data_IF_691148556596
#
_entry.id   IF_691148556596
#
_cell.length_a   1.000
_cell.length_b   1.000
_cell.length_c   1.000
_cell.angle_alpha   90.00
_cell.angle_beta   90.00
_cell.angle_gamma   90.00
#
_symmetry.space_group_name_H-M   'P 1'
#
loop_
_entity.id
_entity.type
_entity.pdbx_description
1 polymer ?
#
# COMPACT_ATOMS: atom_id res chain seq x y z
N UNK A 1 -47.60 -11.45 39.66
CA UNK A 1 -46.94 -12.33 40.28
C UNK A 1 -45.12 -11.63 39.70
N UNK A 2 -44.24 -11.27 40.73
CA UNK A 2 -43.07 -10.86 40.12
C UNK A 2 -41.64 -12.31 39.61
N UNK A 3 -41.20 -11.97 38.54
CA UNK A 3 -39.56 -12.62 38.44
C UNK A 3 -39.10 -11.89 36.90
N UNK A 4 -38.41 -11.53 36.82
CA UNK A 4 -36.80 -11.44 37.26
C UNK A 4 -35.97 -11.00 36.22
N UNK A 5 -35.95 -9.89 35.72
CA UNK A 5 -34.49 -9.83 34.84
C UNK A 5 -33.03 -10.09 35.52
N UNK A 6 -32.99 -11.04 35.46
CA UNK A 6 -31.03 -11.20 35.25
C UNK A 6 -30.39 -10.36 34.14
N UNK A 7 -29.98 -9.12 34.56
CA UNK A 7 -28.91 -8.45 33.38
C UNK A 7 -27.27 -9.16 33.86
N UNK A 8 -26.78 -9.80 32.47
CA UNK A 8 -25.67 -10.21 32.49
C UNK A 8 -24.89 -9.17 31.65
N UNK A 9 -23.96 -8.31 32.63
CA UNK A 9 -22.66 -8.10 32.61
C UNK A 9 -21.56 -8.83 32.21
N UNK A 10 -21.50 -8.49 30.28
CA UNK A 10 -20.34 -9.36 29.57
C UNK A 10 -19.34 -8.04 29.96
N UNK A 11 -17.93 -8.25 30.66
CA UNK A 11 -17.47 -7.70 30.80
C UNK A 11 -16.46 -7.28 29.32
N UNK A 12 -16.28 -5.92 28.79
CA UNK A 12 -15.63 -6.06 27.40
C UNK A 12 -14.03 -6.40 27.74
N UNK A 13 -13.63 -6.93 27.21
CA UNK A 13 -11.95 -7.39 26.92
C UNK A 13 -11.92 -6.73 25.99
N UNK A 14 -10.81 -5.11 25.79
CA UNK A 14 -10.40 -5.06 24.19
C UNK A 14 -9.31 -6.00 24.25
N UNK A 15 -9.57 -5.45 22.83
CA UNK A 15 -7.64 -6.78 21.85
C UNK A 15 -7.14 -5.30 21.50
N UNK A 16 -6.05 -5.24 22.71
CA UNK A 16 -4.73 -4.70 22.66
C UNK A 16 -3.73 -5.47 22.28
N UNK A 17 -3.37 -4.91 21.03
CA UNK A 17 -1.95 -5.42 20.59
C UNK A 17 -1.92 -6.74 19.70
N UNK A 18 -1.68 -6.32 18.18
CA UNK A 18 -1.53 -7.23 17.43
C UNK A 18 -0.01 -6.72 16.34
N UNK A 19 0.95 -5.22 16.82
CA UNK A 19 1.88 -5.11 16.52
C UNK A 19 2.53 -5.41 17.37
N UNK A 20 3.21 -6.64 17.37
CA UNK A 20 4.74 -6.69 18.16
C UNK A 20 6.09 -6.84 17.13
N UNK A 21 6.87 -5.20 17.27
CA UNK A 21 7.96 -5.34 16.25
C UNK A 21 8.67 -6.13 17.56
N UNK A 22 9.69 -6.81 16.84
CA UNK A 22 10.96 -7.70 17.18
C UNK A 22 12.08 -6.44 18.21
N UNK A 23 12.27 -6.79 19.72
CA UNK A 23 12.98 -6.15 20.51
C UNK A 23 14.22 -6.32 20.10
N UNK A 24 14.89 -5.72 19.36
CA UNK A 24 16.62 -5.40 19.49
C UNK A 24 17.22 -5.11 20.49
N UNK A 25 18.30 -5.91 21.33
CA UNK A 25 18.83 -5.53 22.50
C UNK A 25 19.31 -3.86 22.31
N UNK A 26 19.25 -2.94 23.03
CA UNK A 26 19.82 -2.06 22.87
C UNK A 26 20.60 -1.84 24.33
N UNK A 27 21.78 -2.23 24.04
CA UNK A 27 23.23 -2.06 24.92
C UNK A 27 23.33 -0.65 25.58
N UNK A 28 22.93 -0.27 26.58
CA UNK A 28 23.27 1.24 26.91
C UNK A 28 24.53 1.36 27.37
N UNK A 29 25.76 1.76 26.69
CA UNK A 29 27.44 1.74 27.48
C UNK A 29 27.33 3.11 28.39
N UNK A 30 27.34 3.00 29.46
CA UNK A 30 27.51 3.97 30.45
C UNK A 30 29.05 4.71 30.19
N UNK A 31 29.70 5.55 29.64
CA UNK A 31 31.10 6.19 30.14
C UNK A 31 31.30 6.90 31.06
N UNK A 32 31.51 6.18 32.27
CA UNK A 32 32.05 7.21 33.27
C UNK A 32 33.51 7.57 32.90
N UNK A 33 33.76 9.14 32.26
CA UNK A 33 34.59 9.88 32.87
C UNK A 33 35.94 10.15 33.70
N UNK A 34 37.30 9.84 33.77
CA UNK A 34 38.04 10.22 34.76
C UNK A 34 39.36 9.96 33.72
N UNK A 35 39.37 11.65 33.86
CA UNK A 35 40.77 11.86 33.33
C UNK A 35 42.15 11.67 34.02
N UNK A 36 43.28 11.15 33.50
CA UNK A 36 44.64 11.38 34.26
C UNK A 36 45.55 11.75 33.33
N UNK A 37 46.47 13.13 33.61
CA UNK A 37 47.31 13.06 32.77
C UNK A 37 48.85 12.49 32.86
N UNK A 38 49.60 12.25 31.70
CA UNK A 38 51.02 12.13 31.80
C UNK A 38 51.66 12.48 30.70
N UNK A 39 52.61 12.87 30.49
CA UNK A 39 53.11 13.53 29.08
C UNK A 39 54.37 12.59 28.40
N UNK A 40 54.66 12.97 27.13
CA UNK A 40 56.14 12.68 26.15
C UNK A 40 55.45 12.01 24.81
N UNK A 41 56.09 13.15 24.49
CA UNK A 41 56.96 12.45 22.99
C UNK A 41 56.22 12.40 21.37
N UNK A 42 55.87 13.33 20.85
CA UNK A 42 56.43 13.28 19.34
C UNK A 42 56.37 12.30 18.59
N UNK A 43 55.36 12.69 17.25
CA UNK A 43 55.57 11.43 15.80
C UNK A 43 55.11 12.27 14.97
N UNK A 44 55.29 12.72 13.81
CA UNK A 44 54.51 13.24 12.47
C UNK A 44 53.78 12.01 12.18
N UNK A 45 52.06 12.17 12.03
CA UNK A 45 51.62 11.14 11.11
C UNK A 45 50.17 11.88 10.43
N UNK A 46 50.41 12.23 9.51
CA UNK A 46 48.95 13.18 8.39
C UNK A 46 48.13 12.19 8.76
N UNK A 47 47.03 13.38 9.67
CA UNK A 47 45.64 12.66 9.61
C UNK A 47 44.87 12.79 8.59
N UNK A 48 44.26 11.81 8.59
CA UNK A 48 43.38 11.86 7.05
C UNK A 48 41.65 12.01 7.98
N UNK A 49 41.56 12.99 7.87
CA UNK A 49 40.06 13.45 8.10
C UNK A 49 39.04 12.34 7.33
N UNK A 50 38.93 11.31 8.01
CA UNK A 50 37.51 10.81 7.56
C UNK A 50 36.66 11.10 7.78
N UNK A 51 35.68 11.68 6.70
CA UNK A 51 34.50 12.78 6.62
C UNK A 51 33.74 11.46 7.69
N UNK A 52 33.03 11.88 8.58
CA UNK A 52 32.03 11.40 9.29
C UNK A 52 30.96 11.56 8.59
N UNK A 53 30.12 11.05 7.46
CA UNK A 53 29.13 10.94 7.05
C UNK A 53 27.92 10.69 7.95
N UNK A 54 27.60 12.22 8.50
CA UNK A 54 26.49 12.72 9.12
C UNK A 54 24.96 11.63 8.74
N UNK A 55 25.25 10.60 9.77
CA UNK A 55 23.44 10.02 9.16
C UNK A 55 22.77 10.72 9.70
N UNK A 56 21.76 11.17 9.21
CA UNK A 56 20.58 11.90 9.42
C UNK A 56 19.47 10.67 9.33
N UNK A 57 19.24 10.62 10.97
CA UNK A 57 17.86 9.90 11.27
C UNK A 57 16.63 10.58 10.51
N UNK A 58 15.87 9.27 9.94
CA UNK A 58 14.76 9.85 9.44
C UNK A 58 14.29 10.66 10.19
N UNK A 59 13.53 11.51 9.75
CA UNK A 59 12.63 12.41 10.60
C UNK A 59 11.44 11.81 10.26
N UNK A 60 10.74 11.45 11.88
CA UNK A 60 9.45 10.58 11.76
C UNK A 60 8.29 11.88 11.22
N UNK A 61 7.17 11.16 9.90
CA UNK A 61 6.65 12.13 9.81
C UNK A 61 5.14 12.60 10.71
N UNK A 62 4.82 13.74 10.62
CA UNK A 62 3.62 14.18 11.53
C UNK A 62 2.49 13.96 10.77
N UNK A 63 1.34 14.20 12.00
CA UNK A 63 0.37 13.42 11.51
C UNK A 63 -0.37 14.60 10.10
N UNK A 64 0.07 16.32 10.04
CA UNK A 64 -0.43 17.10 9.01
C UNK A 64 0.02 16.62 7.58
N UNK A 65 1.65 15.96 7.91
CA UNK A 65 2.05 15.58 6.38
C UNK A 65 1.54 14.34 5.62
N UNK A 66 1.03 14.02 6.87
CA UNK A 66 0.42 12.25 6.87
C UNK A 66 -0.94 12.49 6.30
N UNK A 67 -1.68 13.42 6.75
CA UNK A 67 -2.83 13.85 6.21
C UNK A 67 -2.66 14.78 5.05
N UNK A 68 -1.51 15.05 4.47
CA UNK A 68 -1.60 15.91 3.44
C UNK A 68 -0.84 15.17 2.33
N UNK A 69 -0.52 14.15 2.52
CA UNK A 69 -0.27 12.71 1.27
C UNK A 69 -1.54 12.48 0.69
N UNK A 70 -2.76 12.65 1.14
CA UNK A 70 -3.71 12.52 0.47
C UNK A 70 -4.34 13.47 -0.28
N UNK A 71 -3.78 14.58 -0.69
CA UNK A 71 -4.48 15.90 -1.53
C UNK A 71 -4.19 15.45 -2.83
N UNK A 72 -4.77 15.63 -3.93
CA UNK A 72 -5.59 15.25 -5.11
C UNK A 72 -5.10 14.00 -5.10
N UNK A 73 -5.07 13.17 -4.30
CA UNK A 73 -5.73 11.45 -4.54
C UNK A 73 -6.79 11.27 -4.98
N UNK A 74 -6.71 10.21 -5.81
CA UNK A 74 -8.10 9.52 -6.66
C UNK A 74 -7.74 8.31 -6.43
N UNK A 75 -8.93 7.46 -5.92
CA UNK A 75 -9.43 6.14 -5.80
C UNK A 75 -9.78 5.81 -6.83
N UNK A 76 -9.30 4.61 -7.32
CA UNK A 76 -9.72 3.98 -8.93
C UNK A 76 -10.40 2.28 -8.43
N UNK A 77 -11.76 2.25 -8.39
CA UNK A 77 -11.94 0.64 -8.27
C UNK A 77 -13.36 0.00 -8.39
N UNK A 78 -13.53 -1.02 -7.86
CA UNK A 78 -15.08 -1.86 -8.09
C UNK A 78 -16.02 -1.59 -7.22
N UNK A 79 -16.68 -2.36 -6.68
CA UNK A 79 -18.26 -2.30 -5.72
C UNK A 79 -17.43 -2.17 -4.14
N UNK A 80 -16.23 -2.56 -3.67
CA UNK A 80 -15.17 -2.30 -2.57
C UNK A 80 -14.94 -1.14 -2.54
N UNK A 81 -14.01 -0.44 -3.79
CA UNK A 81 -13.51 0.97 -3.55
C UNK A 81 -14.92 1.52 -3.47
N UNK A 82 -16.40 1.44 -3.64
CA UNK A 82 -17.50 2.11 -3.56
C UNK A 82 -17.93 1.99 -2.26
N UNK A 83 -17.90 1.09 -1.66
CA UNK A 83 -17.93 0.92 0.26
C UNK A 83 -16.97 2.09 0.40
N UNK A 84 -16.04 1.72 0.00
CA UNK A 84 -14.75 2.83 1.12
C UNK A 84 -15.31 3.99 0.56
N UNK A 85 -15.58 4.60 -0.49
CA UNK A 85 -16.28 5.66 -0.74
C UNK A 85 -17.46 6.45 0.33
N UNK A 86 -17.96 5.69 0.50
CA UNK A 86 -19.31 5.87 1.08
C UNK A 86 -18.82 6.04 2.49
N UNK A 87 -17.90 5.00 3.19
CA UNK A 87 -17.43 5.08 4.38
C UNK A 87 -16.49 6.59 4.62
N UNK A 88 -15.51 6.86 3.10
CA UNK A 88 -15.07 8.55 3.76
C UNK A 88 -15.91 9.17 3.41
N UNK A 89 -16.76 9.09 2.77
CA UNK A 89 -18.28 10.67 2.99
C UNK A 89 -18.70 10.73 4.22
N UNK A 90 -19.10 9.90 4.67
CA UNK A 90 -19.47 10.02 6.08
C UNK A 90 -18.76 10.44 7.22
N UNK A 91 -16.97 10.60 6.72
CA UNK A 91 -15.52 11.24 7.45
C UNK A 91 -15.20 12.15 7.21
N UNK A 92 -15.66 12.93 5.91
CA UNK A 92 -15.28 14.36 5.41
C UNK A 92 -14.09 15.59 6.32
N UNK A 93 -14.80 15.45 7.65
CA UNK A 93 -14.06 16.04 7.95
C UNK A 93 -12.64 15.90 8.79
N UNK A 94 -12.17 14.51 8.41
CA UNK A 94 -10.86 13.80 8.49
C UNK A 94 -10.36 13.97 7.06
N UNK A 95 -8.96 13.21 7.39
CA UNK A 95 -8.03 13.42 5.95
C UNK A 95 -8.73 12.73 5.04
N UNK A 96 -9.90 11.50 5.25
CA UNK A 96 -10.36 11.23 4.37
C UNK A 96 -11.55 11.82 3.13
N UNK A 97 -11.42 12.96 3.95
CA UNK A 97 -12.11 13.89 3.29
C UNK A 97 -11.02 14.74 2.11
N UNK A 98 -9.84 14.70 1.65
CA UNK A 98 -9.03 14.66 0.66
C UNK A 98 -9.26 13.99 -0.26
N UNK A 99 -9.67 12.67 -0.11
CA UNK A 99 -9.63 11.76 -1.39
C UNK A 99 -11.12 12.26 -2.19
N UNK A 100 -10.30 11.84 -3.56
CA UNK A 100 -11.91 11.46 -4.78
C UNK A 100 -11.90 10.39 -4.98
N UNK A 101 -12.52 10.25 -5.82
CA UNK A 101 -13.38 8.57 -6.15
C UNK A 101 -13.58 8.57 -6.97
N UNK A 102 -12.89 7.64 -8.50
CA UNK A 102 -13.71 7.44 -9.16
C UNK A 102 -13.78 5.55 -9.60
N UNK A 103 -14.93 5.06 -8.87
CA UNK A 103 -15.58 3.57 -8.38
C UNK A 103 -17.01 4.07 -9.49
N UNK A 104 -17.09 1.88 -9.91
CA UNK A 104 -18.11 1.77 -9.98
C UNK A 104 -18.35 -0.05 -9.95
N UNK A 105 -19.54 -0.16 -9.56
CA UNK A 105 -20.15 -2.01 -9.22
C UNK A 105 -19.40 -2.78 -10.78
N UNK A 106 -18.96 -3.56 -10.57
CA UNK A 106 -17.92 -5.11 -11.54
C UNK A 106 -17.21 -3.94 -12.45
N UNK A 107 -16.36 -2.71 -12.09
CA UNK A 107 -15.44 -2.08 -12.35
C UNK A 107 -14.02 -3.13 -12.65
N UNK A 108 -13.77 -3.20 -13.47
CA UNK A 108 -12.12 -4.20 -14.03
C UNK A 108 -11.07 -3.61 -14.48
N UNK A 109 -9.94 -3.95 -14.95
CA UNK A 109 -8.83 -3.65 -15.56
C UNK A 109 -9.33 -3.92 -17.42
N UNK A 110 -10.09 -5.46 -17.61
CA UNK A 110 -10.13 -5.32 -18.44
C UNK A 110 -11.29 -4.97 -19.00
N UNK A 111 -12.71 -4.28 -18.77
CA UNK A 111 -13.79 -3.62 -18.73
C UNK A 111 -13.35 -2.11 -19.09
N UNK A 112 -12.75 -1.71 -18.19
CA UNK A 112 -11.86 -0.29 -18.13
C UNK A 112 -11.21 -0.17 -19.85
N UNK A 113 -10.94 -1.07 -20.14
CA UNK A 113 -10.16 -1.02 -21.80
C UNK A 113 -11.13 -1.22 -23.00
N UNK A 114 -12.43 -1.36 -22.03
CA UNK A 114 -13.62 -1.13 -23.37
C UNK A 114 -13.90 -0.03 -24.01
N UNK A 115 -14.75 0.24 -25.18
CA UNK A 115 -15.58 1.69 -25.50
C UNK A 115 -16.49 1.42 -24.02
N UNK A 116 -16.73 3.39 -23.95
CA UNK A 116 -17.75 3.54 -23.30
C UNK A 116 -19.09 3.47 -23.75
N UNK A 117 -20.01 2.91 -23.75
CA UNK A 117 -21.36 2.69 -24.17
C UNK A 117 -22.53 2.13 -23.13
N UNK A 118 -23.51 1.61 -23.74
CA UNK A 118 -25.13 1.64 -23.07
C UNK A 118 -24.55 0.39 -21.90
N UNK A 119 -23.89 -0.48 -22.01
CA UNK A 119 -23.60 -1.32 -21.00
C UNK A 119 -22.23 -1.46 -20.41
N UNK A 120 -21.27 0.02 -20.52
CA UNK A 120 -20.40 0.51 -20.03
C UNK A 120 -20.22 0.28 -18.17
N UNK A 121 -19.76 -0.28 -17.52
CA UNK A 121 -19.25 0.54 -16.31
C UNK A 121 -18.23 1.16 -16.21
N UNK A 122 -18.05 2.22 -16.90
CA UNK A 122 -16.87 2.99 -16.20
C UNK A 122 -17.76 3.78 -15.15
N UNK A 123 -16.71 4.44 -14.09
CA UNK A 123 -17.11 5.08 -13.36
C UNK A 123 -18.18 6.40 -14.00
N UNK A 124 -18.85 7.24 -13.53
CA UNK A 124 -19.60 8.21 -13.88
C UNK A 124 -18.83 9.41 -12.74
N UNK A 125 -18.43 10.55 -13.96
CA UNK A 125 -17.45 11.50 -13.52
C UNK A 125 -18.64 12.58 -14.21
N UNK A 126 -19.05 13.74 -13.26
CA UNK A 126 -19.99 15.00 -14.14
C UNK A 126 -20.30 14.85 -14.63
N UNK A 127 -21.34 13.67 -14.34
CA UNK A 127 -23.05 13.34 -15.04
C UNK A 127 -22.44 12.45 -16.17
N UNK A 128 -21.58 12.24 -16.70
CA UNK A 128 -21.09 11.35 -17.86
C UNK A 128 -20.05 10.13 -17.39
N UNK A 129 -20.77 8.82 -18.14
CA UNK A 129 -19.16 8.09 -18.00
C UNK A 129 -17.79 8.32 -19.47
N UNK A 130 -16.41 8.01 -18.80
CA UNK A 130 -15.84 8.21 -19.06
C UNK A 130 -14.53 7.27 -19.08
N UNK A 131 -14.02 7.07 -20.06
CA UNK A 131 -12.41 5.87 -19.89
C UNK A 131 -12.02 6.70 -18.29
N UNK A 132 -11.50 6.06 -17.25
CA UNK A 132 -11.42 6.84 -16.41
C UNK A 132 -9.89 7.48 -16.40
N UNK A 133 -8.84 7.68 -17.08
CA UNK A 133 -7.88 8.11 -17.63
C UNK A 133 -8.04 9.42 -17.76
N UNK A 134 -9.42 9.58 -18.64
CA UNK A 134 -9.72 10.92 -18.86
C UNK A 134 -10.01 11.74 -17.84
N UNK A 135 -11.16 11.36 -16.65
CA UNK A 135 -11.58 11.44 -15.70
C UNK A 135 -10.44 12.21 -14.54
N UNK A 136 -9.43 11.16 -14.78
CA UNK A 136 -8.08 11.49 -13.88
C UNK A 136 -7.11 12.95 -14.61
N UNK A 137 -7.64 12.91 -15.44
CA UNK A 137 -6.82 14.14 -16.12
C UNK A 137 -7.69 15.75 -16.01
N UNK A 138 -8.58 15.06 -16.17
CA UNK A 138 -9.66 16.40 -15.58
C UNK A 138 -9.77 16.96 -14.05
N UNK A 139 -9.06 15.90 -13.54
CA UNK A 139 -9.39 16.25 -11.53
C UNK A 139 -7.75 16.70 -11.70
N UNK A 140 -6.79 16.21 -12.33
CA UNK A 140 -5.80 16.70 -12.35
C UNK A 140 -5.24 15.96 -11.04
N UNK A 141 -5.06 14.14 -11.04
CA UNK A 141 -4.40 13.58 -10.45
C UNK A 141 -3.00 13.42 -10.09
N UNK A 142 -2.76 13.90 -8.69
CA UNK A 142 -1.24 13.75 -8.39
C UNK A 142 -0.89 12.59 -7.83
N UNK A 143 -1.52 11.69 -7.12
CA UNK A 143 -1.67 10.19 -7.00
C UNK A 143 -2.86 9.65 -7.19
N UNK A 144 -2.89 8.06 -8.20
CA UNK A 144 -3.89 7.33 -8.29
C UNK A 144 -3.77 5.80 -7.43
N UNK A 145 -4.71 5.35 -6.80
CA UNK A 145 -4.93 4.64 -5.76
C UNK A 145 -5.53 3.44 -6.76
N UNK A 146 -5.58 2.45 -7.23
CA UNK A 146 -5.53 1.62 -8.31
C UNK A 146 -6.10 0.11 -7.25
N UNK A 147 -7.32 -0.41 -7.28
CA UNK A 147 -8.13 -1.18 -6.47
C UNK A 147 -8.42 -2.57 -7.63
N UNK A 148 -8.17 -3.27 -8.23
CA UNK A 148 -8.87 -3.92 -8.85
C UNK A 148 -8.34 -5.49 -8.62
N UNK A 149 -9.14 -6.06 -9.25
CA UNK A 149 -8.71 -7.89 -9.27
C UNK A 149 -9.91 -8.82 -9.04
N UNK A 150 -10.61 -8.10 -8.69
CA UNK A 150 -12.00 -8.93 -7.85
C UNK A 150 -13.24 -9.33 -8.71
N UNK A 151 -12.97 -8.61 -9.94
CA UNK A 151 -13.81 -8.82 -11.07
C UNK A 151 -13.32 -9.51 -12.18
N UNK A 152 -12.22 -9.24 -12.36
CA UNK A 152 -11.00 -9.56 -13.39
C UNK A 152 -10.61 -11.31 -13.53
N UNK A 153 -10.88 -11.35 -12.24
CA UNK A 153 -10.24 -13.00 -12.02
C UNK A 153 -11.56 -14.21 -13.08
N UNK A 154 -12.40 -14.14 -13.68
CA UNK A 154 -13.07 -15.01 -14.65
C UNK A 154 -13.35 -14.19 -15.60
N UNK A 155 -12.44 -13.34 -16.27
CA UNK A 155 -12.45 -12.53 -17.57
C UNK A 155 -10.91 -13.04 -18.58
N UNK A 156 -10.38 -13.54 -18.12
CA UNK A 156 -8.96 -14.43 -18.63
C UNK A 156 -8.04 -14.92 -17.74
N UNK A 157 -6.85 -14.88 -18.29
CA UNK A 157 -6.13 -15.55 -17.32
C UNK A 157 -5.34 -14.32 -16.14
N UNK A 158 -4.19 -14.65 -15.23
CA UNK A 158 -3.66 -13.83 -14.49
C UNK A 158 -2.76 -13.02 -15.45
N UNK A 159 -2.20 -13.26 -15.56
CA UNK A 159 -1.25 -12.55 -17.14
C UNK A 159 -2.00 -12.09 -17.95
N UNK A 160 -2.99 -12.34 -18.64
CA UNK A 160 -4.15 -11.27 -19.49
C UNK A 160 -4.17 -10.45 -18.43
N UNK A 161 -4.39 -10.03 -17.24
CA UNK A 161 -5.00 -9.62 -15.85
C UNK A 161 -3.88 -8.64 -15.75
N UNK A 162 -2.97 -8.83 -15.65
CA UNK A 162 -1.22 -8.06 -15.28
C UNK A 162 -1.39 -7.01 -16.44
N UNK A 163 -1.35 -7.59 -17.94
CA UNK A 163 -1.12 -6.90 -18.98
C UNK A 163 -2.47 -5.34 -18.93
N UNK A 164 -3.43 -5.99 -19.24
CA UNK A 164 -4.93 -4.72 -19.22
C UNK A 164 -4.10 -4.36 -18.07
N UNK A 165 -3.67 -4.32 -16.79
CA UNK A 165 -3.55 -3.65 -15.83
C UNK A 165 -2.59 -2.38 -16.01
N UNK A 166 -1.19 -3.12 -16.76
CA UNK A 166 -0.33 -2.16 -17.27
C UNK A 166 -0.73 -1.64 -17.75
N UNK A 167 -1.65 -1.52 -19.04
CA UNK A 167 -2.38 -0.99 -20.36
C UNK A 167 -2.95 0.17 -19.34
N UNK A 168 -3.78 0.13 -18.53
CA UNK A 168 -4.70 1.11 -17.97
C UNK A 168 -3.94 1.98 -16.97
N UNK A 169 -3.02 1.61 -16.63
CA UNK A 169 -1.54 2.70 -16.20
C UNK A 169 -1.06 3.57 -16.84
N UNK A 170 -0.75 3.16 -18.19
CA UNK A 170 -0.33 3.53 -19.63
C UNK A 170 -1.16 4.73 -19.86
N UNK A 171 -2.82 4.48 -19.86
CA UNK A 171 -3.41 5.42 -20.61
C UNK A 171 -3.58 6.30 -19.13
N UNK A 172 -3.29 5.79 -18.21
CA UNK A 172 -3.46 7.00 -17.25
C UNK A 172 -2.16 8.11 -16.97
N UNK A 173 -0.77 7.23 -17.24
CA UNK A 173 0.28 7.77 -17.25
C UNK A 173 0.12 8.83 -18.48
N UNK A 174 -0.62 8.81 -19.54
CA UNK A 174 -0.52 9.76 -21.10
C UNK A 174 -1.28 10.37 -20.74
N UNK A 175 -2.08 10.58 -19.70
CA UNK A 175 -3.43 11.37 -19.39
C UNK A 175 -3.11 12.33 -18.40
N UNK A 176 -2.16 11.82 -17.19
CA UNK A 176 -1.51 12.11 -15.91
C UNK A 176 0.19 11.94 -15.95
N UNK A 177 0.63 12.50 -16.30
CA UNK A 177 2.20 12.22 -16.78
C UNK A 177 3.01 12.26 -15.48
N UNK A 178 2.72 13.17 -14.44
CA UNK A 178 3.38 13.28 -13.38
C UNK A 178 2.60 12.64 -12.00
N UNK A 179 1.72 11.70 -12.52
CA UNK A 179 0.84 11.06 -11.47
C UNK A 179 1.69 9.93 -10.38
N UNK A 180 1.68 10.05 -9.49
CA UNK A 180 2.62 8.49 -9.21
C UNK A 180 0.87 7.69 -8.68
N UNK A 181 1.42 6.95 -9.41
CA UNK A 181 0.73 5.42 -9.43
C UNK A 181 0.46 4.17 -8.20
N UNK A 182 0.20 4.03 -7.15
CA UNK A 182 -0.42 3.57 -6.07
C UNK A 182 -1.13 2.03 -6.29
N UNK A 183 -0.54 0.82 -6.56
CA UNK A 183 -1.60 -0.61 -6.67
C UNK A 183 -1.46 -0.94 -5.00
N UNK A 184 -2.67 -1.47 -5.06
CA UNK A 184 -3.47 -1.82 -3.71
C UNK A 184 -3.65 -3.32 -4.18
N UNK A 185 -3.41 -4.07 -2.82
CA UNK A 185 -3.68 -5.71 -3.15
C UNK A 185 -5.20 -5.96 -3.02
N UNK A 186 -5.47 -6.71 -4.10
CA UNK A 186 -6.87 -7.30 -4.23
C UNK A 186 -6.94 -8.05 -3.01
N UNK A 187 -8.47 -7.94 -1.80
CA UNK A 187 -8.74 -8.70 -0.78
C UNK A 187 -9.46 -9.82 -0.90
N UNK A 188 -9.03 -10.93 0.20
CA UNK A 188 -9.56 -12.43 0.01
C UNK A 188 -11.40 -12.32 -0.46
N UNK A 189 -11.30 -13.76 -0.64
CA UNK A 189 -13.27 -14.05 -0.38
C UNK A 189 -13.01 -14.48 0.93
N UNK A 190 -14.36 -14.63 1.75
CA UNK A 190 -15.04 -15.03 2.69
C UNK A 190 -14.35 -16.97 2.30
N UNK A 191 -13.67 -17.37 3.19
CA UNK A 191 -12.94 -19.16 3.33
C UNK A 191 -14.17 -19.91 2.39
N UNK A 192 -14.37 -20.28 1.44
CA UNK A 192 -14.73 -21.29 0.89
C UNK A 192 -15.79 -20.55 0.05
N UNK A 193 -16.21 -19.14 -0.03
CA UNK A 193 -17.02 -18.55 -0.96
C UNK A 193 -16.39 -17.87 -2.42
N UNK A 194 -15.40 -18.66 -2.59
CA UNK A 194 -14.85 -17.67 -3.94
C UNK A 194 -15.85 -18.63 -5.40
N UNK A 195 -15.78 -18.15 -6.46
CA UNK A 195 -16.57 -18.28 -7.48
C UNK A 195 -15.54 -18.60 -8.58
N UNK A 196 -15.67 -19.51 -9.35
CA UNK A 196 -14.69 -19.81 -10.55
C UNK A 196 -13.73 -19.63 -10.55
N UNK A 197 -12.85 -18.59 -11.02
CA UNK A 197 -11.62 -18.46 -10.65
C UNK A 197 -11.22 -17.25 -9.93
N UNK A 198 -12.07 -16.83 -9.04
CA UNK A 198 -11.92 -15.99 -7.85
C UNK A 198 -11.81 -17.10 -6.76
N UNK A 199 -10.79 -16.80 -6.51
CA UNK A 199 -10.64 -18.38 -5.24
C UNK A 199 -9.44 -17.94 -4.37
N UNK A 200 -8.96 -17.75 -3.25
CA UNK A 200 -7.83 -16.93 -2.41
C UNK A 200 -6.46 -17.11 -2.76
N UNK A 201 -6.43 -18.69 -3.25
CA UNK A 201 -5.40 -18.87 -3.95
C UNK A 201 -4.50 -18.19 -5.41
N UNK A 202 -5.77 -18.24 -6.22
CA UNK A 202 -5.82 -17.26 -7.09
C UNK A 202 -5.03 -15.58 -6.79
N UNK A 203 -6.38 -15.40 -5.84
CA UNK A 203 -5.82 -14.13 -5.18
C UNK A 203 -4.56 -13.20 -4.45
N UNK A 204 -4.10 -14.63 -3.94
CA UNK A 204 -2.02 -14.67 -3.48
C UNK A 204 -1.38 -15.16 -4.72
N UNK A 205 -1.39 -15.25 -5.80
CA UNK A 205 -0.65 -15.07 -6.43
C UNK A 205 -0.82 -14.12 -7.97
N UNK A 206 -2.14 -13.52 -7.70
CA UNK A 206 -1.81 -12.18 -8.55
C UNK A 206 -1.29 -10.99 -7.54
N UNK A 207 -2.06 -11.05 -6.25
CA UNK A 207 -1.23 -10.33 -5.33
C UNK A 207 0.55 -9.94 -5.45
N UNK A 208 1.11 -11.39 -5.71
CA UNK A 208 1.92 -11.03 -5.70
C UNK A 208 2.90 -11.14 -7.40
N UNK A 209 2.33 -11.27 -8.27
CA UNK A 209 2.42 -10.45 -9.29
C UNK A 209 2.02 -8.99 -10.12
N UNK A 210 1.23 -8.03 -9.12
CA UNK A 210 0.82 -7.41 -8.72
C UNK A 210 2.05 -6.23 -7.62
N UNK A 211 2.31 -7.16 -6.84
CA UNK A 211 3.70 -6.34 -6.05
C UNK A 211 5.07 -6.43 -6.62
N UNK A 212 5.20 -7.79 -7.27
CA UNK A 212 6.44 -7.34 -8.57
C UNK A 212 6.47 -6.80 -9.43
N UNK A 213 5.25 -6.13 -10.46
CA UNK A 213 5.21 -5.33 -11.24
C UNK A 213 5.17 -3.62 -10.78
N UNK A 214 4.75 -4.00 -9.22
CA UNK A 214 4.84 -2.75 -8.92
C UNK A 214 6.42 -2.05 -8.72
N UNK A 215 7.15 -3.24 -7.99
CA UNK A 215 8.78 -2.74 -7.83
C UNK A 215 9.31 -2.91 -9.06
N UNK A 216 8.77 -3.51 -10.37
CA UNK A 216 9.77 -3.66 -11.53
C UNK A 216 9.38 -2.07 -12.25
N UNK A 217 8.25 -1.45 -12.13
CA UNK A 217 8.29 -0.33 -12.76
C UNK A 217 7.59 1.14 -11.59
N UNK A 218 8.34 0.70 -10.57
CA UNK A 218 8.94 2.10 -9.58
C UNK A 218 6.94 2.41 -8.96
N UNK A 219 6.03 1.66 -9.30
CA UNK A 219 4.59 2.10 -8.33
C UNK A 219 4.58 1.32 -7.17
N UNK A 220 4.10 2.34 -6.45
CA UNK A 220 4.14 1.71 -4.89
C UNK A 220 3.06 0.59 -5.00
N UNK A 221 3.23 -0.23 -3.76
CA UNK A 221 2.29 -1.15 -3.59
C UNK A 221 1.64 -1.27 -2.20
N UNK A 222 0.85 -1.27 -1.99
CA UNK A 222 0.17 -1.18 -0.47
C UNK A 222 -0.95 -2.31 -0.44
N UNK A 223 -0.08 -3.31 0.76
CA UNK A 223 -0.52 -5.06 0.92
C UNK A 223 -1.64 -4.34 2.13
N UNK A 224 -3.06 -4.49 1.46
CA UNK A 224 -4.58 -4.45 2.14
C UNK A 224 -5.12 -5.90 2.42
N UNK A 225 -4.84 -6.49 1.62
CA UNK A 225 -5.08 -8.27 1.86
C UNK A 225 -5.15 -8.64 3.50
N UNK A 226 -3.63 -8.59 3.59
CA UNK A 226 -2.98 -8.92 4.81
C UNK A 226 -3.40 -8.40 5.95
N UNK A 227 -3.92 -7.32 6.58
CA UNK A 227 -4.82 -6.67 7.67
C UNK A 227 -5.80 -7.02 7.78
N UNK A 228 -6.74 -7.51 6.82
CA UNK A 228 -7.99 -7.93 6.52
C UNK A 228 -8.16 -9.53 6.53
N UNK A 229 -7.30 -10.15 6.61
CA UNK A 229 -7.40 -11.74 6.94
C UNK A 229 -7.83 -12.03 8.15
N UNK A 230 -7.96 -13.48 8.27
CA UNK A 230 -7.70 -13.91 9.39
C UNK A 230 -6.76 -15.42 9.73
N UNK A 231 -7.03 -16.02 10.87
CA UNK A 231 -5.40 -16.58 11.01
C UNK A 231 -5.24 -17.98 9.73
N UNK A 232 -6.39 -17.94 8.61
CA UNK A 232 -5.57 -18.70 7.73
C UNK A 232 -5.37 -18.04 6.22
N UNK A 233 -5.37 -16.71 6.69
CA UNK A 233 -5.10 -16.14 5.29
C UNK A 233 -6.29 -15.57 4.81
N UNK A 234 -7.83 -16.03 4.69
CA UNK A 234 -9.09 -15.76 4.01
C UNK A 234 -9.82 -14.58 4.79
N UNK A 235 -10.53 -13.88 3.87
CA UNK A 235 -11.20 -12.42 4.55
C UNK A 235 -11.72 -13.01 5.64
N UNK A 236 -11.66 -12.30 6.74
CA UNK A 236 -11.77 -12.67 8.24
C UNK A 236 -13.24 -12.32 7.99
N UNK A 237 -13.96 -12.70 9.05
CA UNK A 237 -15.72 -13.35 8.62
C UNK A 237 -16.33 -11.99 9.76
N UNK A 238 -15.56 -11.01 10.60
CA UNK A 238 -15.74 -9.67 10.81
C UNK A 238 -15.87 -8.58 9.87
N UNK A 239 -15.13 -8.57 8.79
CA UNK A 239 -14.43 -7.92 7.76
C UNK A 239 -15.80 -8.35 6.47
N UNK A 240 -16.14 -9.10 6.28
CA UNK A 240 -17.16 -9.86 5.42
C UNK A 240 -18.84 -9.12 5.92
N UNK A 241 -19.31 -8.26 4.73
CA UNK A 241 -20.87 -7.86 4.82
C UNK A 241 -21.74 -8.74 3.71
N UNK A 242 -21.36 -9.67 2.89
CA UNK A 242 -22.36 -9.78 2.41
C UNK A 242 -21.95 -11.64 1.73
N UNK A 243 -21.33 -12.40 2.90
CA UNK A 243 -20.95 -13.29 2.90
C UNK A 243 -20.34 -14.42 1.65
N UNK A 244 -19.54 -13.01 1.16
CA UNK A 244 -18.46 -13.40 -0.17
C UNK A 244 -17.52 -12.41 -0.18
N UNK A 245 -17.78 -11.11 -0.58
CA UNK A 245 -16.43 -10.16 -0.76
C UNK A 245 -16.19 -8.79 -0.34
N UNK A 246 -17.92 -8.69 -0.16
CA UNK A 246 -18.00 -6.80 0.28
C UNK A 246 -17.83 -7.19 1.94
N UNK A 247 -17.62 -5.76 1.67
CA UNK A 247 -16.89 -5.22 3.46
C UNK A 247 -17.45 -4.40 4.29
N UNK A 248 -17.39 -4.72 5.14
CA UNK A 248 -18.24 -4.38 6.69
C UNK A 248 -17.44 -2.64 6.54
N UNK A 249 -18.13 -1.91 7.67
CA UNK A 249 -17.06 -0.68 8.43
C UNK A 249 -15.93 -0.56 9.17
N UNK A 250 -15.98 -1.96 9.53
CA UNK A 250 -14.88 -2.54 10.53
C UNK A 250 -14.11 -2.65 9.73
N UNK A 251 -13.97 -3.15 8.47
CA UNK A 251 -13.00 -3.30 7.42
C UNK A 251 -12.38 -2.56 7.26
N UNK A 252 -13.79 -1.31 7.18
CA UNK A 252 -12.83 -0.11 6.29
C UNK A 252 -12.38 0.76 7.28
N UNK A 253 -12.80 0.82 8.59
CA UNK A 253 -11.62 1.01 10.15
C UNK A 253 -10.37 0.51 9.38
N UNK A 254 -10.29 -0.87 9.03
CA UNK A 254 -8.54 -1.30 8.98
C UNK A 254 -7.94 -0.32 7.97
N UNK A 255 -8.87 -0.43 6.80
CA UNK A 255 -8.24 0.57 5.75
C UNK A 255 -7.62 2.02 5.82
N UNK A 256 -8.59 2.38 6.66
CA UNK A 256 -8.42 3.84 7.12
C UNK A 256 -6.77 4.21 7.96
N UNK A 257 -6.73 2.77 8.67
CA UNK A 257 -5.07 2.68 9.13
C UNK A 257 -3.96 2.20 8.67
N UNK A 258 -4.39 1.33 7.44
CA UNK A 258 -3.82 1.22 6.44
C UNK A 258 -2.88 2.19 5.31
N UNK A 259 -4.00 2.93 5.27
CA UNK A 259 -3.74 4.12 4.69
C UNK A 259 -2.82 5.15 5.27
N UNK A 260 -3.12 5.71 6.52
CA UNK A 260 -1.77 6.36 6.73
C UNK A 260 -0.79 6.03 7.18
N UNK A 261 -0.26 4.44 7.96
CA UNK A 261 0.73 3.61 7.74
C UNK A 261 1.50 3.47 6.49
N UNK A 262 0.85 3.85 5.12
CA UNK A 262 1.51 3.35 3.92
C UNK A 262 1.96 4.57 3.49
N UNK A 263 0.93 5.42 4.18
CA UNK A 263 1.44 7.46 3.83
C UNK A 263 2.54 7.34 4.98
N UNK A 264 2.63 7.05 6.17
CA UNK A 264 4.29 7.35 6.61
C UNK A 264 5.02 6.85 6.63
N UNK A 265 4.98 5.52 5.83
CA UNK A 265 6.14 4.80 5.40
C UNK A 265 6.82 5.51 3.66
N UNK A 266 6.07 6.50 2.96
CA UNK A 266 6.00 6.54 1.46
C UNK A 266 6.83 7.92 2.06
N UNK A 267 6.39 8.90 2.99
CA UNK A 267 6.96 9.86 3.62
C UNK A 267 8.12 9.81 4.71
N UNK A 268 8.51 8.44 5.25
CA UNK A 268 9.86 8.56 5.76
C UNK A 268 10.75 7.81 5.00
N UNK A 269 10.55 7.08 4.05
CA UNK A 269 11.37 6.33 3.01
C UNK A 269 11.63 4.99 3.31
N UNK A 270 10.70 4.78 4.37
CA UNK A 270 10.92 3.58 5.26
C UNK A 270 9.91 2.37 4.25
N UNK A 271 9.15 2.56 3.39
CA UNK A 271 8.42 1.75 2.41
C UNK A 271 9.30 0.52 1.67
N UNK A 272 8.69 -0.42 1.58
CA UNK A 272 9.20 -1.42 0.78
C UNK A 272 8.76 -1.55 -0.04
N UNK A 273 7.56 -0.94 -1.24
CA UNK A 273 7.10 -0.62 -2.25
C UNK A 273 7.31 0.84 -2.74
N UNK A 274 8.12 1.80 -2.79
CA UNK A 274 8.04 3.44 -2.96
C UNK A 274 7.47 3.52 -4.47
N UNK A 275 6.81 4.56 -4.48
CA UNK A 275 5.92 5.31 -5.80
C UNK A 275 7.19 5.97 -5.96
N UNK A 276 7.45 5.69 -7.48
CA UNK A 276 8.30 6.89 -8.30
C UNK A 276 9.47 6.07 -8.19
N UNK A 277 10.30 5.01 -7.89
CA UNK A 277 11.29 4.59 -7.43
C UNK A 277 12.50 5.42 -6.79
N UNK A 278 11.95 5.75 -5.61
CA UNK A 278 12.71 6.32 -4.77
C UNK A 278 13.79 5.21 -3.70
N UNK A 279 13.47 4.06 -4.15
CA UNK A 279 13.75 3.23 -3.30
C UNK A 279 15.08 2.51 -3.98
N UNK A 280 15.60 2.59 -5.08
CA UNK A 280 16.39 2.15 -6.35
C UNK A 280 17.79 2.47 -5.94
N UNK A 281 18.14 2.99 -5.22
CA UNK A 281 19.72 3.39 -5.69
C UNK A 281 20.63 3.14 -4.21
N UNK A 282 19.51 2.22 -3.31
CA UNK A 282 20.76 1.58 -2.59
C UNK A 282 20.94 -0.04 -2.61
N UNK A 283 20.06 -0.67 -3.15
CA UNK A 283 20.24 -2.09 -3.63
C UNK A 283 20.67 -2.66 -4.61
N UNK A 284 21.24 -1.76 -5.91
CA UNK A 284 21.98 -1.83 -6.80
C UNK A 284 23.60 -1.74 -7.00
N UNK A 285 24.48 -1.10 -5.84
CA UNK A 285 25.40 -0.90 -6.04
C UNK A 285 26.02 -1.83 -4.78
N UNK A 286 25.52 -2.85 -4.34
CA UNK A 286 25.87 -3.89 -4.18
C UNK A 286 26.50 -5.39 -4.72
N UNK A 287 25.85 -5.88 -5.93
CA UNK A 287 25.76 -6.78 -6.85
C UNK A 287 26.68 -6.66 -8.06
N UNK A 288 27.32 -4.98 -8.33
CA UNK A 288 28.39 -5.18 -9.34
C UNK A 288 29.46 -4.72 -9.18
N UNK A 289 30.30 -5.36 -8.13
CA UNK A 289 30.94 -5.30 -7.55
C UNK A 289 31.88 -6.66 -7.33
N UNK A 290 31.31 -7.46 -7.42
CA UNK A 290 31.80 -8.87 -6.99
C UNK A 290 32.40 -9.82 -8.46
N UNK A 291 31.75 -9.26 -9.57
CA UNK A 291 31.97 -9.92 -11.09
C UNK A 291 33.72 -9.45 -11.52
N UNK A 292 34.41 -8.42 -11.07
CA UNK A 292 35.40 -7.87 -11.55
C UNK A 292 36.84 -8.44 -11.23
N UNK A 293 36.85 -8.85 -9.91
CA UNK A 293 38.24 -9.37 -9.29
C UNK A 293 38.71 -10.81 -9.75
N UNK A 294 37.88 -11.30 -10.93
CA UNK A 294 38.66 -13.20 -10.63
C UNK A 294 39.20 -13.70 -11.83
N UNK A 295 39.21 -12.61 -12.60
CA UNK A 295 40.34 -12.93 -14.54
C UNK A 295 41.26 -11.66 -14.26
N UNK A 296 42.34 -12.22 -13.38
CA UNK A 296 43.82 -11.91 -13.89
C UNK A 296 44.59 -12.90 -12.70
N UNK A 297 44.87 -13.73 -13.54
CA UNK A 297 46.03 -14.80 -12.95
C UNK A 297 46.27 -16.01 -13.57
N UNK A 298 46.76 -16.23 -14.76
CA UNK A 298 47.63 -17.38 -15.76
C UNK A 298 47.41 -17.14 -17.01
N UNK A 299 48.46 -16.68 -16.82
CA UNK A 299 49.29 -16.31 -18.36
C UNK A 299 50.96 -16.26 -17.80
#
# INVERSE_FOLDING_TARGET
MFSGLSALLIAGTSPASVFAAPAGDVTVIHRDGTAQDGPGTGGDGASQTAGAQEQTLPVAATEEEIDAFFDGSVFVGDSVMMGFRNYAVGRRNTYLGRMQFLASGSFSVHNALWPVGGKSVHPIFQGQQRPVWESLGMLQAKKVFLFFGLNDMNMGTLQDTCACYAQVIANIKANCPDAQIHVISMTYTLRGKGKGNLQNDNIRMFNELLKQMALENGWGFMDLATPLSDANGDLAPAYCSDNYVHQTTAAYDVWSLVLREYARSQIEGTCAYPADGVGKTAQQTNEGQQETEGQQTEQ
#
